data_IF_942983501897
#
_entry.id   IF_942983501897
#
_cell.length_a   1.000
_cell.length_b   1.000
_cell.length_c   1.000
_cell.angle_alpha   90.00
_cell.angle_beta   90.00
_cell.angle_gamma   90.00
#
_symmetry.space_group_name_H-M   'P 1'
#
loop_
_entity.id
_entity.type
_entity.pdbx_description
1 polymer ?
#
# COMPACT_ATOMS: atom_id res chain seq x y z
N UNK A 1 -38.79 -35.67 19.82
CA UNK A 1 -38.82 -33.87 18.88
C UNK A 1 -38.26 -34.58 17.56
N UNK A 2 -39.23 -34.57 16.67
CA UNK A 2 -39.49 -34.40 15.31
C UNK A 2 -38.19 -34.15 14.92
N UNK A 3 -37.41 -34.99 14.08
CA UNK A 3 -36.17 -34.48 13.33
C UNK A 3 -36.63 -33.70 12.14
N UNK A 4 -36.62 -32.33 11.98
CA UNK A 4 -36.43 -31.51 10.44
C UNK A 4 -36.55 -32.73 9.00
N UNK A 5 -37.43 -32.64 8.42
CA UNK A 5 -37.75 -33.48 7.31
C UNK A 5 -36.11 -32.87 6.40
N UNK A 6 -35.97 -32.03 6.36
CA UNK A 6 -34.48 -31.57 5.91
C UNK A 6 -32.97 -32.65 6.44
N UNK A 7 -33.04 -33.04 7.44
CA UNK A 7 -32.46 -33.51 8.34
C UNK A 7 -32.03 -34.94 7.99
N UNK A 8 -33.28 -35.43 7.30
CA UNK A 8 -33.83 -36.56 6.91
C UNK A 8 -32.85 -36.89 5.50
N UNK A 9 -32.72 -36.09 4.56
CA UNK A 9 -32.12 -36.09 3.61
C UNK A 9 -30.26 -36.36 3.68
N UNK A 10 -30.17 -37.24 2.49
CA UNK A 10 -28.44 -37.36 2.81
C UNK A 10 -27.41 -35.88 2.62
N UNK A 11 -26.19 -35.90 3.06
CA UNK A 11 -25.85 -34.49 3.13
C UNK A 11 -25.30 -33.92 2.00
N UNK A 12 -25.62 -34.42 0.58
CA UNK A 12 -24.89 -33.92 -0.61
C UNK A 12 -26.19 -33.37 -1.04
N UNK A 13 -27.29 -33.86 -0.64
CA UNK A 13 -28.47 -32.92 -1.13
C UNK A 13 -28.90 -31.87 0.09
N UNK A 14 -28.68 -31.73 1.14
CA UNK A 14 -28.72 -30.57 1.90
C UNK A 14 -27.43 -29.74 1.15
N UNK A 15 -26.28 -30.33 0.95
CA UNK A 15 -25.33 -29.50 0.19
C UNK A 15 -25.90 -28.62 -0.95
N UNK A 16 -27.19 -29.13 -2.16
CA UNK A 16 -27.40 -28.53 -3.12
C UNK A 16 -28.74 -27.63 -2.40
N UNK A 17 -29.03 -27.77 -1.68
CA UNK A 17 -30.21 -27.38 -0.78
C UNK A 17 -29.82 -26.11 -0.43
N UNK A 18 -28.61 -25.99 0.44
CA UNK A 18 -28.02 -25.00 0.82
C UNK A 18 -27.20 -24.02 -0.12
N UNK A 19 -26.77 -24.34 -1.03
CA UNK A 19 -26.27 -23.64 -2.56
C UNK A 19 -27.18 -22.48 -2.80
N UNK A 20 -28.62 -23.63 -3.11
CA UNK A 20 -30.16 -22.10 -3.41
C UNK A 20 -30.13 -20.88 -2.66
N UNK A 21 -29.62 -21.22 -1.45
CA UNK A 21 -30.07 -20.10 -0.68
C UNK A 21 -28.94 -18.87 -0.48
N UNK A 22 -27.82 -19.56 -0.49
CA UNK A 22 -26.41 -18.54 -0.76
C UNK A 22 -25.89 -18.25 -2.25
N UNK A 23 -26.16 -18.70 -3.60
CA UNK A 23 -25.73 -18.49 -4.43
C UNK A 23 -26.76 -17.37 -5.15
N UNK A 24 -25.75 -16.16 -5.41
CA UNK A 24 -26.71 -15.04 -6.37
C UNK A 24 -26.09 -14.69 -7.29
N UNK A 25 -26.81 -14.18 -8.50
CA UNK A 25 -26.34 -14.35 -9.74
C UNK A 25 -25.53 -12.53 -9.76
N UNK A 26 -24.86 -13.32 -10.30
CA UNK A 26 -23.52 -12.05 -10.79
C UNK A 26 -22.64 -11.85 -9.34
N UNK A 27 -23.23 -12.69 -8.26
CA UNK A 27 -22.00 -13.07 -6.95
C UNK A 27 -22.54 -11.97 -5.52
N UNK A 28 -21.14 -11.86 -5.12
CA UNK A 28 -20.96 -10.69 -4.39
C UNK A 28 -20.23 -9.57 -4.57
N UNK A 29 -20.43 -8.33 -4.45
CA UNK A 29 -19.75 -7.21 -4.37
C UNK A 29 -19.63 -6.38 -3.06
N UNK A 30 -18.05 -5.95 -2.78
CA UNK A 30 -18.05 -4.92 -2.17
C UNK A 30 -18.71 -4.20 -1.77
N UNK A 31 -18.99 -3.60 -0.95
CA UNK A 31 -19.44 -2.23 -0.85
C UNK A 31 -18.84 -1.02 -0.42
N UNK A 32 -18.34 -0.35 -1.47
CA UNK A 32 -17.50 0.58 -1.27
C UNK A 32 -17.94 2.08 -0.44
N UNK A 33 -19.14 2.14 -0.59
CA UNK A 33 -19.99 3.47 0.58
C UNK A 33 -19.68 2.77 1.85
N UNK A 34 -19.90 1.70 1.84
CA UNK A 34 -20.00 1.13 3.45
C UNK A 34 -18.27 0.20 3.95
N UNK A 35 -17.61 0.22 3.30
CA UNK A 35 -16.12 -0.38 3.62
C UNK A 35 -15.76 0.15 4.79
N UNK A 36 -16.08 0.91 5.84
CA UNK A 36 -15.53 0.97 6.82
C UNK A 36 -16.05 0.07 7.61
N UNK A 37 -17.07 -0.36 7.06
CA UNK A 37 -17.97 -1.39 7.63
C UNK A 37 -18.39 -2.59 7.13
N UNK A 38 -17.41 -3.01 6.21
CA UNK A 38 -17.18 -4.23 5.85
C UNK A 38 -18.27 -4.97 5.14
N UNK A 39 -19.13 -4.83 4.47
CA UNK A 39 -20.44 -5.29 4.04
C UNK A 39 -20.26 -5.97 2.62
N UNK A 40 -20.26 -6.80 2.35
CA UNK A 40 -20.38 -7.83 1.45
C UNK A 40 -22.19 -7.52 0.82
N UNK A 41 -22.74 -7.32 -0.59
CA UNK A 41 -23.93 -7.11 -0.91
C UNK A 41 -24.42 -8.29 -2.11
N UNK A 42 -25.26 -8.70 -2.18
CA UNK A 42 -25.57 -9.73 -3.71
C UNK A 42 -25.48 -8.52 -4.53
N UNK A 43 -25.07 -8.94 -5.98
CA UNK A 43 -25.13 -7.80 -7.39
C UNK A 43 -26.36 -7.67 -7.80
N UNK A 44 -27.53 -8.29 -6.69
CA UNK A 44 -29.02 -7.34 -6.98
C UNK A 44 -28.80 -7.06 -5.76
N UNK A 45 -27.91 -6.07 -5.07
CA UNK A 45 -28.12 -4.77 -4.12
C UNK A 45 -28.99 -5.83 -2.58
N UNK A 46 -28.91 -6.61 -2.83
CA UNK A 46 -29.71 -7.36 -1.50
C UNK A 46 -28.38 -7.72 -0.35
N UNK A 47 -29.04 -8.02 0.70
CA UNK A 47 -27.85 -8.38 1.93
C UNK A 47 -27.68 -9.78 2.13
N UNK A 48 -26.41 -10.32 2.12
CA UNK A 48 -26.31 -11.68 2.56
C UNK A 48 -27.25 -12.06 3.43
N UNK A 49 -28.01 -13.44 2.67
CA UNK A 49 -28.83 -14.00 4.01
C UNK A 49 -28.35 -14.99 4.28
N UNK A 50 -27.83 -14.43 5.82
CA UNK A 50 -27.82 -15.18 6.82
C UNK A 50 -28.88 -16.11 7.90
N UNK A 51 -30.14 -15.79 7.25
CA UNK A 51 -31.45 -16.20 8.02
C UNK A 51 -31.09 -17.96 8.33
N UNK A 52 -31.02 -18.42 7.55
CA UNK A 52 -30.66 -20.09 7.53
C UNK A 52 -29.73 -20.50 8.16
N UNK A 53 -28.90 -19.57 8.18
CA UNK A 53 -27.49 -20.41 9.28
C UNK A 53 -27.83 -20.21 10.60
N UNK A 54 -28.84 -18.71 10.95
CA UNK A 54 -29.09 -18.47 11.98
C UNK A 54 -30.28 -19.17 12.81
N UNK A 55 -30.74 -19.67 11.93
CA UNK A 55 -31.90 -20.65 12.53
C UNK A 55 -31.56 -22.09 12.99
N UNK A 56 -30.41 -22.55 12.74
CA UNK A 56 -30.23 -23.66 13.22
C UNK A 56 -28.72 -24.33 13.62
N UNK A 57 -27.88 -24.36 14.81
CA UNK A 57 -26.75 -24.68 15.24
C UNK A 57 -25.97 -25.94 13.89
N UNK A 58 -26.94 -26.77 13.78
CA UNK A 58 -26.52 -27.97 12.59
C UNK A 58 -26.20 -27.41 11.43
N UNK A 59 -27.29 -26.38 11.15
CA UNK A 59 -26.97 -26.12 9.68
C UNK A 59 -25.73 -24.70 9.38
N UNK A 60 -25.81 -24.13 10.50
CA UNK A 60 -24.69 -23.38 11.14
C UNK A 60 -23.16 -24.05 10.92
N UNK A 61 -22.99 -25.21 11.21
CA UNK A 61 -22.03 -26.40 11.50
C UNK A 61 -21.97 -27.09 10.27
N UNK A 62 -22.79 -27.13 9.61
CA UNK A 62 -22.83 -27.87 8.03
C UNK A 62 -22.92 -26.53 7.20
N UNK A 63 -22.54 -25.23 7.24
CA UNK A 63 -22.36 -23.87 6.26
C UNK A 63 -21.31 -23.45 6.35
N UNK A 64 -20.92 -22.89 7.69
CA UNK A 64 -19.87 -22.33 8.26
C UNK A 64 -18.27 -22.47 7.83
N UNK A 65 -18.42 -23.45 8.52
CA UNK A 65 -16.67 -23.70 8.14
C UNK A 65 -15.57 -24.07 7.17
N UNK A 66 -16.95 -23.88 6.04
CA UNK A 66 -16.27 -23.81 4.70
C UNK A 66 -16.78 -22.38 3.71
N UNK A 67 -17.23 -21.54 5.00
CA UNK A 67 -17.58 -20.16 4.09
C UNK A 67 -18.49 -20.75 2.58
N UNK A 68 -19.46 -21.51 3.08
CA UNK A 68 -20.11 -21.82 1.42
C UNK A 68 -20.97 -20.86 0.80
N UNK A 69 -21.07 -19.61 1.34
CA UNK A 69 -21.41 -18.49 0.84
C UNK A 69 -20.75 -17.77 -0.26
N UNK A 70 -19.18 -17.96 0.23
CA UNK A 70 -18.23 -17.31 -0.07
C UNK A 70 -17.00 -17.95 -1.28
N UNK A 71 -17.52 -19.23 -1.15
CA UNK A 71 -16.68 -20.27 -2.36
C UNK A 71 -17.66 -20.78 -3.66
N UNK A 72 -18.98 -20.28 -3.55
CA UNK A 72 -20.08 -20.78 -4.67
C UNK A 72 -20.38 -19.42 -5.10
N UNK A 73 -19.85 -17.97 -5.09
CA UNK A 73 -20.34 -16.97 -5.57
C UNK A 73 -18.59 -16.31 -5.38
N UNK A 74 -18.81 -16.01 -6.93
CA UNK A 74 -17.59 -14.64 -7.25
C UNK A 74 -17.75 -13.69 -6.65
N UNK A 75 -16.50 -13.04 -5.63
CA UNK A 75 -16.46 -12.02 -5.04
C UNK A 75 -15.73 -11.04 -6.00
N UNK A 76 -16.43 -9.36 -5.93
CA UNK A 76 -15.77 -8.75 -7.00
C UNK A 76 -15.61 -7.31 -6.03
N UNK A 77 -13.89 -7.08 -6.27
CA UNK A 77 -14.21 -5.94 -5.45
C UNK A 77 -13.97 -4.38 -6.81
N UNK A 78 -14.24 -3.64 -5.96
CA UNK A 78 -13.94 -2.45 -7.24
C UNK A 78 -13.09 -1.13 -6.50
N UNK A 79 -12.48 -0.32 -6.71
CA UNK A 79 -11.60 0.76 -6.75
C UNK A 79 -12.38 1.34 -5.84
N UNK A 80 -11.96 2.10 -4.61
CA UNK A 80 -12.39 2.65 -3.42
C UNK A 80 -12.57 3.88 -4.02
N UNK A 81 -13.72 4.84 -4.66
CA UNK A 81 -13.76 5.67 -5.32
C UNK A 81 -15.16 6.99 -4.06
N UNK A 82 -14.54 7.02 -3.30
CA UNK A 82 -15.50 7.84 -2.02
C UNK A 82 -14.62 9.36 -1.93
N UNK A 83 -15.62 10.45 -1.62
CA UNK A 83 -14.88 11.75 -1.18
C UNK A 83 -14.01 11.79 -0.66
N UNK A 84 -14.14 11.25 0.72
CA UNK A 84 -12.94 10.73 1.77
C UNK A 84 -11.81 10.44 1.28
N UNK A 85 -12.50 8.77 0.37
CA UNK A 85 -10.88 8.31 -0.04
C UNK A 85 -10.23 8.83 -0.97
N UNK A 86 -10.73 9.69 -1.56
CA UNK A 86 -10.05 10.68 -2.97
C UNK A 86 -9.40 11.61 -2.27
N UNK A 87 -10.14 11.92 -0.93
CA UNK A 87 -9.37 13.12 -0.33
C UNK A 87 -7.86 12.47 0.36
N UNK A 88 -7.70 11.08 1.09
CA UNK A 88 -6.73 10.75 1.65
C UNK A 88 -5.86 10.17 0.74
N UNK A 89 -6.35 9.28 -0.28
CA UNK A 89 -5.42 8.52 -1.26
C UNK A 89 -4.42 9.82 -2.09
N UNK A 90 -5.05 11.02 -2.38
CA UNK A 90 -4.76 12.20 -3.03
C UNK A 90 -3.10 12.80 -1.76
N UNK A 91 -3.80 12.71 -0.52
CA UNK A 91 -2.96 13.34 0.59
C UNK A 91 -1.15 12.39 1.03
N UNK A 92 -2.03 10.54 0.90
CA UNK A 92 -1.03 9.95 0.89
C UNK A 92 -0.20 9.84 -0.48
N UNK A 93 -0.76 9.88 -1.44
CA UNK A 93 -0.02 9.86 -2.59
C UNK A 93 1.33 11.32 -3.00
N UNK A 94 0.70 12.19 -2.17
CA UNK A 94 1.81 13.72 -2.12
C UNK A 94 2.80 12.95 -1.18
N UNK A 95 2.56 12.94 -0.09
CA UNK A 95 3.36 12.51 1.60
C UNK A 95 4.44 11.47 0.52
N UNK A 96 4.02 10.60 0.27
CA UNK A 96 4.52 9.29 -0.02
C UNK A 96 5.48 9.84 -1.38
N UNK A 97 5.14 10.42 -2.67
CA UNK A 97 5.79 10.48 -3.74
C UNK A 97 6.65 11.27 -3.76
N UNK A 98 5.93 13.01 -3.34
CA UNK A 98 7.19 14.18 -3.29
C UNK A 98 7.34 14.58 -1.67
N UNK A 99 7.21 13.73 -0.82
CA UNK A 99 7.75 13.98 0.37
C UNK A 99 9.04 12.34 0.95
N UNK A 100 8.23 11.28 0.66
CA UNK A 100 9.43 10.62 1.84
C UNK A 100 10.31 9.94 0.38
N UNK A 101 9.84 9.58 -0.88
CA UNK A 101 10.22 8.55 -1.61
C UNK A 101 11.10 9.74 -2.49
N UNK A 102 11.13 11.24 -2.60
CA UNK A 102 11.61 12.47 -2.91
C UNK A 102 13.19 12.38 -2.30
N UNK A 103 12.57 12.64 -0.80
CA UNK A 103 13.69 12.60 0.22
C UNK A 103 14.81 11.34 0.39
N UNK A 104 13.95 10.40 -0.13
CA UNK A 104 15.38 9.61 -0.18
C UNK A 104 16.04 9.05 -1.49
N UNK A 105 15.32 9.84 -2.37
CA UNK A 105 16.07 10.26 -4.08
C UNK A 105 17.49 10.82 -3.66
N UNK A 106 17.05 12.29 -2.54
CA UNK A 106 17.72 12.97 -2.37
C UNK A 106 19.05 12.65 -1.59
N UNK A 107 18.93 11.99 -0.51
CA UNK A 107 19.79 11.16 0.80
C UNK A 107 20.76 10.35 -0.46
N UNK A 108 20.15 9.44 -1.36
CA UNK A 108 20.75 8.43 -2.48
C UNK A 108 21.78 9.42 -3.05
N UNK A 109 21.09 10.13 -3.84
CA UNK A 109 21.98 11.44 -4.56
C UNK A 109 23.20 11.67 -4.06
N UNK A 110 23.39 12.36 -2.77
CA UNK A 110 23.90 13.03 -1.99
C UNK A 110 25.49 12.11 -1.26
N UNK A 111 24.57 11.01 -0.75
CA UNK A 111 25.40 10.62 -0.18
C UNK A 111 25.99 8.78 -0.49
N UNK A 112 25.33 8.23 -1.80
CA UNK A 112 25.45 7.07 -3.04
C UNK A 112 26.97 6.94 -2.92
N UNK A 113 27.52 7.84 -3.04
CA UNK A 113 29.40 7.25 -3.35
C UNK A 113 29.99 6.88 -2.20
N UNK A 114 29.36 7.42 -1.10
CA UNK A 114 29.85 6.70 0.71
C UNK A 114 28.99 5.18 1.24
N UNK A 115 28.40 4.54 0.21
CA UNK A 115 27.47 3.52 0.45
C UNK A 115 28.87 2.19 1.07
N UNK A 116 28.57 1.45 1.68
CA UNK A 116 29.55 0.62 2.30
C UNK A 116 29.46 -0.24 1.44
N UNK A 117 30.86 -1.31 1.10
CA UNK A 117 31.15 -2.09 0.05
C UNK A 117 30.33 -3.01 0.63
N UNK A 118 29.64 -3.69 1.67
CA UNK A 118 29.06 -4.83 2.02
C UNK A 118 27.73 -4.45 1.59
N UNK A 119 26.84 -3.39 1.61
CA UNK A 119 25.63 -2.77 0.92
C UNK A 119 25.81 -2.75 -0.71
N UNK A 120 26.82 -2.75 -1.06
CA UNK A 120 27.08 -3.00 -2.46
C UNK A 120 26.93 -4.55 -2.87
N UNK A 121 27.43 -5.18 -2.39
CA UNK A 121 27.51 -7.07 -2.47
C UNK A 121 26.38 -7.29 -2.86
N UNK A 122 25.49 -6.64 -1.32
CA UNK A 122 23.98 -7.15 -1.03
C UNK A 122 23.01 -6.36 -2.62
N UNK A 123 23.13 -5.33 -2.58
CA UNK A 123 22.65 -4.20 -4.34
C UNK A 123 22.56 -5.54 -5.44
N UNK A 124 24.11 -5.80 -5.57
CA UNK A 124 24.51 -6.35 -6.70
C UNK A 124 23.73 -7.66 -6.80
N UNK A 125 23.43 -8.46 -5.75
CA UNK A 125 22.53 -9.66 -5.46
C UNK A 125 21.18 -9.14 -5.93
N UNK A 126 20.71 -8.54 -5.10
CA UNK A 126 19.26 -8.60 -5.56
C UNK A 126 18.67 -7.17 -6.52
N UNK A 127 19.64 -6.59 -6.95
CA UNK A 127 18.94 -5.72 -7.79
C UNK A 127 20.55 -5.41 -9.05
N UNK A 128 20.66 -5.74 -9.45
CA UNK A 128 22.11 -6.09 -10.84
C UNK A 128 22.02 -5.10 -11.61
N UNK A 129 20.85 -4.76 -12.06
CA UNK A 129 20.16 -3.99 -13.14
C UNK A 129 20.64 -2.97 -12.43
N UNK A 130 20.68 -2.35 -11.33
CA UNK A 130 21.13 -0.91 -11.13
C UNK A 130 22.55 -1.36 -10.43
N UNK A 131 23.18 -1.88 -10.80
CA UNK A 131 24.83 -1.87 -10.55
C UNK A 131 25.41 -0.66 -10.89
N UNK A 132 25.06 -0.36 -12.14
CA UNK A 132 25.77 0.52 -13.93
C UNK A 132 25.12 1.95 -12.67
N UNK A 133 24.36 2.37 -12.10
CA UNK A 133 24.20 3.07 -11.51
C UNK A 133 24.45 3.47 -10.30
N UNK A 134 24.65 2.44 -9.10
CA UNK A 134 25.65 2.55 -8.37
C UNK A 134 27.05 2.83 -8.84
N UNK A 135 27.63 2.13 -9.84
CA UNK A 135 29.48 2.06 -10.26
C UNK A 135 29.39 3.59 -10.56
N UNK A 136 28.50 4.40 -11.11
CA UNK A 136 28.47 5.33 -11.28
C UNK A 136 28.83 6.67 -10.36
N UNK A 137 27.52 6.11 -9.66
CA UNK A 137 27.11 7.33 -8.68
C UNK A 137 28.79 6.66 -7.47
N UNK A 138 29.58 6.05 -7.13
CA UNK A 138 30.50 6.14 -6.82
C UNK A 138 31.73 6.28 -7.21
N UNK A 139 32.07 6.41 -8.55
CA UNK A 139 32.94 7.09 -9.07
C UNK A 139 32.57 8.95 -9.53
N UNK A 140 31.53 9.00 -9.82
CA UNK A 140 31.06 10.63 -9.91
C UNK A 140 31.48 11.46 -8.48
N UNK A 141 31.58 10.47 -7.39
CA UNK A 141 31.34 11.55 -6.37
C UNK A 141 30.00 12.36 -5.52
N UNK A 142 30.52 13.79 -4.79
CA UNK A 142 29.12 14.13 -4.45
C UNK A 142 28.48 15.04 -5.46
N UNK A 143 27.54 14.69 -5.81
CA UNK A 143 26.10 15.59 -6.68
C UNK A 143 25.75 16.30 -5.32
N UNK A 144 25.57 17.94 -6.52
CA UNK A 144 25.17 18.95 -6.13
C UNK A 144 23.49 18.02 -6.33
N UNK A 145 22.42 18.40 -5.29
CA UNK A 145 20.98 18.68 -5.11
C UNK A 145 20.88 19.57 -6.66
N UNK A 146 20.83 18.93 -7.70
CA UNK A 146 20.56 20.02 -8.88
C UNK A 146 19.09 20.50 -8.79
N UNK A 147 18.83 21.90 -8.90
CA UNK A 147 17.45 22.14 -9.67
C UNK A 147 16.53 21.61 -10.33
N UNK A 148 17.14 20.09 -11.04
CA UNK A 148 16.31 19.25 -11.42
C UNK A 148 15.49 17.98 -11.07
N UNK A 149 15.55 18.33 -9.29
CA UNK A 149 14.83 16.77 -8.78
C UNK A 149 13.84 16.44 -8.77
N UNK A 150 12.50 17.23 -9.54
CA UNK A 150 11.76 16.71 -10.38
C UNK A 150 11.57 15.88 -11.22
N UNK A 151 12.73 15.40 -11.84
CA UNK A 151 12.76 14.57 -12.92
C UNK A 151 13.17 13.35 -12.28
N UNK A 152 13.48 13.15 -11.03
CA UNK A 152 14.39 11.74 -10.39
C UNK A 152 13.40 10.80 -10.09
N UNK A 153 11.85 11.34 -9.61
CA UNK A 153 10.51 10.11 -9.29
C UNK A 153 9.80 9.87 -11.08
N UNK A 154 10.35 10.71 -11.47
CA UNK A 154 9.48 10.59 -13.19
C UNK A 154 10.09 9.81 -14.30
N UNK A 155 11.47 9.35 -13.55
CA UNK A 155 12.98 8.42 -14.15
C UNK A 155 11.68 7.04 -14.16
N UNK A 156 11.38 6.99 -15.79
CA UNK A 156 11.21 5.89 -16.32
C UNK A 156 12.62 5.43 -16.33
N UNK A 157 12.90 4.81 -15.60
CA UNK A 157 14.54 4.28 -15.60
C UNK A 157 15.66 4.52 -16.84
N UNK A 158 17.05 4.76 -16.78
CA UNK A 158 17.55 4.58 -17.73
C UNK A 158 18.22 3.36 -17.98
N UNK A 159 17.57 2.27 -17.38
CA UNK A 159 17.26 0.52 -18.12
C UNK A 159 15.85 0.33 -18.06
N UNK A 160 14.65 0.76 -18.47
CA UNK A 160 13.83 0.61 -18.56
C UNK A 160 12.96 0.00 -17.59
N UNK A 161 12.87 0.17 -16.40
CA UNK A 161 12.60 -0.61 -15.33
C UNK A 161 11.63 0.81 -14.93
N UNK A 162 10.09 -0.50 -14.22
CA UNK A 162 9.26 0.42 -13.53
C UNK A 162 9.63 1.28 -11.91
N UNK A 163 8.89 2.78 -12.42
CA UNK A 163 9.48 3.26 -11.11
C UNK A 163 9.14 2.64 -9.62
N UNK A 164 8.38 1.54 -9.64
CA UNK A 164 8.21 1.17 -8.14
C UNK A 164 9.61 0.73 -7.74
N UNK A 165 9.89 -0.28 -8.70
CA UNK A 165 11.42 -1.33 -8.55
C UNK A 165 13.03 -0.40 -8.33
N UNK A 166 12.37 0.79 -8.98
CA UNK A 166 13.88 1.82 -8.79
C UNK A 166 13.52 2.36 -7.24
N UNK A 167 12.25 2.53 -6.71
CA UNK A 167 12.53 3.74 -5.44
C UNK A 167 12.66 2.02 -4.33
N UNK A 168 12.35 0.99 -4.83
CA UNK A 168 12.16 0.22 -3.54
C UNK A 168 14.09 -0.39 -3.47
N UNK A 169 14.78 0.07 -4.89
CA UNK A 169 15.97 -0.35 -4.60
C UNK A 169 16.69 0.89 -3.99
N UNK A 170 16.70 2.29 -3.74
CA UNK A 170 16.69 3.23 -3.23
C UNK A 170 16.26 2.86 -1.50
N UNK A 171 14.96 2.68 -1.31
CA UNK A 171 14.70 2.28 -0.34
C UNK A 171 15.87 1.21 0.65
N UNK A 172 15.45 0.22 0.04
CA UNK A 172 16.59 -1.05 0.71
C UNK A 172 18.08 -0.55 0.78
N UNK A 173 18.77 0.16 -0.47
CA UNK A 173 20.01 -0.12 -0.31
C UNK A 173 20.38 0.95 0.93
N UNK A 174 19.52 2.50 1.11
CA UNK A 174 19.82 3.70 2.41
C UNK A 174 19.38 2.80 3.79
N UNK A 175 18.46 1.65 3.57
CA UNK A 175 17.77 1.30 4.89
C UNK A 175 19.27 -0.08 5.39
N UNK A 176 19.57 -0.17 4.01
CA UNK A 176 21.24 -1.50 4.73
C UNK A 176 22.09 -0.86 5.01
N UNK A 177 22.34 0.29 4.44
CA UNK A 177 23.59 1.21 4.60
C UNK A 177 23.67 2.29 6.03
N UNK A 178 22.09 2.72 6.18
CA UNK A 178 22.05 2.77 7.87
C UNK A 178 22.06 1.98 8.86
N UNK A 179 21.93 0.35 8.56
CA UNK A 179 22.11 -1.18 9.44
C UNK A 179 23.57 -0.98 9.34
N UNK A 180 24.36 -1.32 8.84
CA UNK A 180 25.28 -1.35 8.79
C UNK A 180 26.82 -0.66 8.88
N UNK A 181 26.63 0.95 8.33
CA UNK A 181 27.49 1.69 8.66
C UNK A 181 27.12 2.77 9.87
N UNK A 182 27.73 3.50 11.14
CA UNK A 182 27.71 4.10 11.77
C UNK A 182 28.26 5.63 11.08
N UNK A 183 28.95 5.55 10.39
CA UNK A 183 29.27 7.00 9.60
C UNK A 183 28.32 6.85 8.78
N UNK A 184 28.19 6.26 8.09
CA UNK A 184 26.65 6.80 7.15
C UNK A 184 25.38 7.40 7.91
N UNK A 185 25.35 6.51 9.08
CA UNK A 185 23.98 7.29 10.24
C UNK A 185 24.46 8.74 10.12
N UNK A 186 25.94 9.15 10.43
CA UNK A 186 25.83 10.44 11.11
C UNK A 186 26.23 11.43 9.83
N UNK A 187 26.28 11.14 8.53
CA UNK A 187 26.40 12.12 7.54
C UNK A 187 24.59 12.09 7.23
N UNK A 188 23.69 10.79 7.13
CA UNK A 188 22.45 11.20 7.21
C UNK A 188 21.65 11.93 7.96
N UNK A 189 22.13 11.97 9.64
CA UNK A 189 21.61 12.80 10.29
C UNK A 189 21.49 14.24 10.56
N UNK A 190 23.02 14.94 9.58
CA UNK A 190 23.03 16.66 9.29
C UNK A 190 22.55 16.36 7.88
N UNK A 191 21.54 15.76 7.30
CA UNK A 191 21.12 15.81 5.84
C UNK A 191 19.61 17.02 6.30
N UNK A 192 19.95 18.16 5.52
CA UNK A 192 18.92 18.71 5.49
C UNK A 192 18.13 18.79 4.12
N UNK A 193 17.24 17.95 3.86
CA UNK A 193 16.49 19.11 1.82
C UNK A 193 16.30 19.84 1.36
N UNK A 194 16.63 20.38 0.95
CA UNK A 194 16.41 21.44 0.34
C UNK A 194 14.82 22.18 0.27
N UNK A 195 14.20 21.49 0.01
CA UNK A 195 12.65 21.29 0.17
C UNK A 195 12.33 21.74 1.47
N UNK A 196 12.83 21.66 2.56
CA UNK A 196 12.19 22.35 3.95
C UNK A 196 13.39 23.67 3.89
N UNK A 197 11.83 24.79 4.47
CA UNK A 197 12.35 25.98 4.67
C UNK A 197 13.03 26.16 6.12
N UNK A 198 13.64 26.75 6.53
CA UNK A 198 14.18 27.20 7.86
C UNK A 198 13.84 26.69 9.14
N UNK A 199 12.23 27.36 9.10
CA UNK A 199 11.49 26.37 10.35
C UNK A 199 10.80 25.04 10.49
N UNK A 200 10.83 24.27 9.38
CA UNK A 200 10.54 22.66 9.32
C UNK A 200 11.60 21.59 9.70
N UNK A 201 12.61 21.94 9.37
CA UNK A 201 13.89 21.38 9.91
C UNK A 201 14.06 20.77 11.38
N UNK A 202 13.52 21.29 12.31
CA UNK A 202 13.55 21.37 13.69
C UNK A 202 12.51 20.38 13.54
N UNK A 203 11.67 20.13 12.96
CA UNK A 203 10.33 18.64 13.18
C UNK A 203 10.78 17.49 12.42
N UNK A 204 11.66 17.62 11.55
CA UNK A 204 11.88 16.27 10.74
C UNK A 204 12.86 15.62 11.19
N UNK A 205 12.68 14.55 10.94
CA UNK A 205 14.24 13.06 11.20
C UNK A 205 14.36 12.72 9.98
N UNK A 206 15.90 12.20 9.27
CA UNK A 206 15.83 12.11 8.28
C UNK A 206 15.89 10.08 8.49
N UNK A 207 15.41 9.97 9.91
CA UNK A 207 15.70 8.64 10.47
C UNK A 207 14.30 8.09 10.16
N UNK A 208 13.44 8.69 10.30
CA UNK A 208 11.93 8.49 10.03
C UNK A 208 11.22 8.24 8.60
N UNK A 209 12.49 9.10 7.31
CA UNK A 209 12.06 8.47 6.27
C UNK A 209 13.02 7.62 5.61
N UNK A 210 14.29 7.45 6.17
CA UNK A 210 15.14 6.39 5.98
C UNK A 210 14.62 4.88 6.58
N UNK A 211 14.22 4.55 7.45
CA UNK A 211 13.07 3.79 7.93
C UNK A 211 11.88 3.41 8.07
N UNK A 212 11.34 4.93 7.63
CA UNK A 212 9.83 4.16 7.19
C UNK A 212 9.28 3.53 6.49
N UNK A 213 7.97 2.29 6.82
CA UNK A 213 7.71 1.36 5.93
C UNK A 213 6.56 1.75 5.33
N UNK A 214 6.22 2.04 3.83
CA UNK A 214 5.09 2.07 3.40
C UNK A 214 4.78 1.20 2.04
N UNK A 215 3.67 0.18 2.95
CA UNK A 215 3.15 -0.93 1.84
C UNK A 215 2.42 0.04 0.82
N UNK A 216 2.46 -0.05 -0.41
CA UNK A 216 2.40 0.47 -1.46
C UNK A 216 0.91 0.03 -1.94
N UNK A 217 0.30 -1.16 -1.08
CA UNK A 217 -1.08 -1.98 -1.32
C UNK A 217 -2.34 -1.56 -0.24
N UNK A 218 -1.45 -0.96 0.74
CA UNK A 218 -2.72 -0.44 2.01
C UNK A 218 -3.29 0.74 1.93
N UNK A 219 -4.29 1.19 2.58
CA UNK A 219 -5.10 2.00 2.50
C UNK A 219 -4.12 2.67 3.92
N UNK A 220 -3.67 3.55 4.05
CA UNK A 220 -3.45 3.87 5.38
C UNK A 220 -3.86 4.51 6.65
N UNK A 221 -3.62 4.18 7.68
CA UNK A 221 -4.24 4.31 9.37
C UNK A 221 -4.12 6.02 9.24
N UNK A 222 -5.08 6.55 9.91
CA UNK A 222 -4.58 8.37 10.10
C UNK A 222 -3.27 8.42 10.95
N UNK A 223 -2.96 7.36 12.10
CA UNK A 223 -1.33 7.36 12.62
C UNK A 223 -1.09 7.16 11.77
N UNK A 224 -0.65 6.23 10.80
CA UNK A 224 0.52 6.54 9.21
C UNK A 224 0.44 7.51 8.73
N UNK A 225 -0.99 8.17 8.28
CA UNK A 225 -0.78 9.11 7.68
C UNK A 225 0.26 10.27 8.78
N UNK A 226 -0.28 10.49 9.73
CA UNK A 226 0.56 11.16 11.02
C UNK A 226 2.04 11.28 10.73
N UNK A 227 2.25 9.74 10.90
CA UNK A 227 3.77 9.50 10.92
C UNK A 227 3.80 9.90 10.09
N UNK A 228 3.84 9.67 8.68
CA UNK A 228 4.39 10.27 7.12
C UNK A 228 4.35 11.77 7.08
N UNK A 229 3.35 12.29 7.83
CA UNK A 229 3.34 14.11 7.81
C UNK A 229 4.59 14.09 8.77
N UNK A 230 4.80 13.48 10.15
CA UNK A 230 5.91 13.95 10.81
C UNK A 230 7.48 13.87 10.38
N UNK A 231 7.59 12.82 9.43
CA UNK A 231 8.98 12.48 8.66
C UNK A 231 8.70 13.33 7.60
N UNK A 232 7.94 13.86 6.96
CA UNK A 232 8.11 15.18 5.74
C UNK A 232 6.92 16.09 5.88
N UNK A 233 7.63 17.73 7.27
CA UNK A 233 6.45 17.97 7.67
C UNK A 233 6.48 19.17 6.52
N UNK A 234 6.32 19.11 4.91
CA UNK A 234 5.79 20.21 4.04
C UNK A 234 4.25 19.70 3.76
N UNK A 235 3.42 20.73 3.96
CA UNK A 235 2.19 21.00 3.51
C UNK A 235 2.24 20.85 1.83
N UNK A 236 1.57 19.72 1.81
CA UNK A 236 1.33 18.87 0.21
C UNK A 236 0.07 19.50 0.11
N UNK A 237 -0.41 21.04 -0.52
CA UNK A 237 -2.16 21.18 -0.99
C UNK A 237 -2.75 19.64 -1.76
N UNK A 238 -3.49 19.07 -1.61
CA UNK A 238 -4.24 18.67 -2.63
C UNK A 238 -5.30 19.57 -2.78
N UNK A 239 -5.79 19.64 -4.53
CA UNK A 239 -5.95 21.14 -5.05
C UNK A 239 -7.35 20.77 -4.68
N UNK A 240 -7.87 21.97 -3.89
CA UNK A 240 -9.31 22.05 -2.86
C UNK A 240 -10.81 22.02 -4.38
N UNK A 241 -10.19 22.59 -5.57
CA UNK A 241 -11.12 23.16 -6.51
C UNK A 241 -11.07 22.37 -7.54
N UNK A 242 -12.13 21.88 -8.48
CA UNK A 242 -12.40 21.34 -9.59
C UNK A 242 -11.33 20.60 -10.82
N UNK A 243 -10.18 19.88 -10.20
CA UNK A 243 -9.56 19.00 -10.64
C UNK A 243 -10.32 17.51 -10.46
N UNK A 244 -10.54 16.53 -11.73
CA UNK A 244 -11.48 15.88 -11.98
C UNK A 244 -10.33 14.57 -10.30
N UNK A 245 -11.01 14.32 -9.40
CA UNK A 245 -10.20 13.57 -8.10
C UNK A 245 -10.32 12.40 -8.46
N UNK A 246 -11.29 11.50 -9.51
CA UNK A 246 -11.46 10.22 -9.86
C UNK A 246 -10.22 9.39 -10.05
N UNK A 247 -8.67 10.71 -10.57
CA UNK A 247 -7.46 10.01 -10.91
C UNK A 247 -7.05 9.43 -9.27
N UNK A 248 -7.56 10.18 -8.31
CA UNK A 248 -6.95 9.47 -6.85
C UNK A 248 -8.04 8.55 -6.52
N UNK A 249 -7.41 7.00 -6.16
CA UNK A 249 -8.30 5.95 -5.83
C UNK A 249 -7.56 4.97 -5.38
N UNK A 250 -7.82 4.00 -4.31
CA UNK A 250 -7.56 3.13 -3.84
C UNK A 250 -7.71 1.74 -4.56
N UNK A 251 -6.84 1.20 -5.36
CA UNK A 251 -7.31 -0.56 -6.02
C UNK A 251 -8.00 -1.19 -5.52
N UNK A 252 -8.90 -1.97 -6.38
CA UNK A 252 -9.34 -3.09 -6.15
C UNK A 252 -8.74 -3.95 -5.45
N UNK A 253 -7.50 -4.10 -5.38
CA UNK A 253 -6.59 -5.24 -4.37
C UNK A 253 -6.47 -4.53 -3.49
N UNK A 254 -6.18 -3.56 -2.62
CA UNK A 254 -5.95 -2.30 -1.72
C UNK A 254 -7.48 -3.05 -0.52
N UNK A 255 -8.39 -2.93 -1.44
CA UNK A 255 -9.63 -3.28 -0.45
C UNK A 255 -10.09 -4.30 -0.39
N UNK A 256 -9.57 -5.29 -1.41
CA UNK A 256 -9.21 -6.82 -1.15
C UNK A 256 -8.49 -7.15 0.14
N UNK A 257 -7.76 -6.87 0.40
CA UNK A 257 -6.60 -6.92 1.07
C UNK A 257 -6.96 -6.39 2.50
N UNK A 258 -8.20 -5.01 2.60
CA UNK A 258 -8.55 -4.80 4.12
C UNK A 258 -9.74 -5.68 3.79
N UNK A 259 -10.23 -6.96 3.19
CA UNK A 259 -11.12 -7.59 3.63
C UNK A 259 -10.79 -8.66 3.83
N UNK A 260 -9.82 -9.27 4.33
CA UNK A 260 -8.94 -10.31 4.36
C UNK A 260 -8.69 -10.66 6.00
#
# INVERSE_FOLDING_TARGET
MSSSPLFRLPRELRDIIYSFYVIVDGGYICDTDGFTRGKLKGADNREVDLSLVYSCKRIADEMDPGGLALRLNTITFSTLESVGFSHLACQFQQLKSRGVDFVRCEIFQTYGHLIPDSVYAEAQRKYPQFMPLLDRTRAEGPRTPAQDSGLCLERHGPYGEAPSVYRGFITDVLQAAWTQSESFRKLVADFSPPMFETGHIDRWSPFDVVKGHIDPWAIPSDSQMDALEAAVPIEFSCPKTRCDRSIYRFSAAAAAIYFL
#
